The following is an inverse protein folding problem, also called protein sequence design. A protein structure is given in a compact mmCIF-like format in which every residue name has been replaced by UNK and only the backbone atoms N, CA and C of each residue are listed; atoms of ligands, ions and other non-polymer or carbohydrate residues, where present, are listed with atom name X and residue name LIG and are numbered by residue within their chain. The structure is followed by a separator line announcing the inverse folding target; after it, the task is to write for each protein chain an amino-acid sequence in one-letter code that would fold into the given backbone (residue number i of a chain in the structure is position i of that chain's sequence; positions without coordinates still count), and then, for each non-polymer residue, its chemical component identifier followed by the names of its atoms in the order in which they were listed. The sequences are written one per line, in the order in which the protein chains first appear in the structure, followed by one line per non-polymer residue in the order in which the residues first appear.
data_IF_336250608020
#
_entry.id   IF_336250608020
#
_cell.length_a   1.000
_cell.length_b   1.000
_cell.length_c   1.000
_cell.angle_alpha   90.00
_cell.angle_beta   90.00
_cell.angle_gamma   90.00
#
_symmetry.space_group_name_H-M   'P 1'
#
loop_
_entity.id
_entity.type
_entity.pdbx_description
1 polymer ?
#
# COMPACT_ATOMS: atom_id res chain seq x y z
N UNK A 1 1.08 30.87 2.59
CA UNK A 1 1.14 31.74 1.99
C UNK A 1 -0.91 32.27 1.70
N UNK A 2 -1.51 32.61 1.72
CA UNK A 2 -3.07 33.04 1.43
C UNK A 2 -3.60 32.12 0.28
N UNK A 3 -2.52 31.72 -1.08
CA UNK A 3 -2.70 30.91 -1.99
C UNK A 3 -3.05 29.58 -1.07
N UNK A 4 -1.91 29.10 -0.59
CA UNK A 4 -1.88 27.78 0.23
C UNK A 4 -3.48 27.42 0.92
N UNK A 5 -3.91 28.45 1.88
CA UNK A 5 -5.09 28.45 2.26
C UNK A 5 -6.12 28.21 1.05
N UNK A 6 -6.46 28.77 0.49
CA UNK A 6 -6.76 28.74 -0.03
C UNK A 6 -7.61 27.49 -1.33
N UNK A 7 -6.07 26.68 -1.62
CA UNK A 7 -5.85 25.57 -1.21
C UNK A 7 -6.60 24.63 -0.57
N UNK A 8 -6.12 24.38 0.87
CA UNK A 8 -6.17 23.55 1.49
C UNK A 8 -7.77 24.12 2.20
N UNK A 9 -8.27 25.16 1.62
CA UNK A 9 -9.95 25.14 1.80
C UNK A 9 -10.71 25.33 0.53
N UNK A 10 -10.52 24.20 -0.06
CA UNK A 10 -11.09 23.63 -1.61
C UNK A 10 -11.73 24.80 -2.58
N UNK A 11 -10.87 26.20 -2.06
CA UNK A 11 -11.34 27.30 -2.64
C UNK A 11 -10.00 27.69 -4.20
N UNK A 12 -9.51 26.66 -4.63
CA UNK A 12 -8.49 26.46 -5.69
C UNK A 12 -8.50 27.58 -6.50
N UNK A 13 -9.74 27.67 -6.95
CA UNK A 13 -10.50 28.95 -8.36
C UNK A 13 -9.67 30.08 -7.96
N UNK A 14 -9.56 30.88 -6.37
CA UNK A 14 -9.02 31.89 -5.91
C UNK A 14 -7.60 31.88 -5.70
N UNK A 15 -6.95 30.56 -5.82
CA UNK A 15 -5.19 30.76 -5.45
C UNK A 15 -4.72 31.03 -6.49
N UNK A 16 -4.92 30.67 -7.77
CA UNK A 16 -4.14 30.47 -9.35
C UNK A 16 -4.42 32.19 -9.64
N UNK A 17 -5.02 33.05 -9.17
CA UNK A 17 -5.24 34.57 -9.99
C UNK A 17 -4.34 34.99 -8.87
N UNK A 18 -4.34 34.76 -7.73
CA UNK A 18 -2.81 35.35 -7.06
C UNK A 18 -1.57 34.86 -7.03
N UNK A 19 -1.55 33.42 -7.50
CA UNK A 19 -0.10 32.66 -7.66
C UNK A 19 0.70 33.24 -9.37
N UNK A 20 -0.54 33.57 -10.26
CA UNK A 20 0.08 34.00 -11.95
C UNK A 20 -0.45 35.35 -11.80
N UNK A 21 -0.31 36.26 -10.49
CA UNK A 21 -0.74 37.50 -10.79
C UNK A 21 0.20 38.68 -11.58
N UNK A 22 0.25 39.29 -12.24
CA UNK A 22 1.57 39.81 -13.23
C UNK A 22 2.54 40.19 -12.72
N UNK A 23 1.99 41.14 -11.48
CA UNK A 23 2.80 41.88 -10.96
C UNK A 23 3.82 41.59 -9.94
N UNK A 24 2.85 40.86 -8.72
CA UNK A 24 3.01 40.25 -7.80
C UNK A 24 3.23 38.78 -7.62
N UNK A 25 2.60 37.86 -8.35
CA UNK A 25 2.28 36.58 -8.51
C UNK A 25 3.50 35.63 -8.19
N UNK A 26 3.39 34.86 -7.00
CA UNK A 26 4.59 34.38 -6.94
C UNK A 26 5.17 33.18 -7.74
N UNK A 27 4.35 33.02 -8.84
CA UNK A 27 4.60 31.93 -10.10
C UNK A 27 5.10 32.79 -11.05
N UNK A 28 4.73 34.17 -11.16
CA UNK A 28 5.31 35.07 -11.65
C UNK A 28 6.74 35.50 -11.43
N UNK A 29 7.28 35.87 -10.59
CA UNK A 29 8.19 36.04 -9.78
C UNK A 29 9.21 35.27 -9.91
N UNK A 30 8.84 34.26 -9.14
CA UNK A 30 10.18 32.42 -9.71
C UNK A 30 10.27 32.47 -10.62
N UNK A 31 9.69 32.15 -12.14
CA UNK A 31 9.62 32.00 -13.73
C UNK A 31 10.47 32.95 -13.69
N UNK A 32 10.39 34.31 -14.16
CA UNK A 32 11.09 35.90 -13.69
C UNK A 32 12.26 35.94 -13.09
N UNK A 33 12.97 34.89 -12.57
CA UNK A 33 14.05 34.32 -11.84
C UNK A 33 14.13 35.32 -10.96
N UNK A 34 13.31 36.20 -10.28
CA UNK A 34 13.12 37.41 -9.55
C UNK A 34 13.92 37.08 -8.43
N UNK A 35 14.68 38.78 -8.17
CA UNK A 35 15.98 38.44 -6.93
C UNK A 35 15.20 37.80 -5.51
N UNK A 36 13.62 38.65 -5.58
CA UNK A 36 12.95 38.22 -4.18
C UNK A 36 13.06 36.84 -3.84
N UNK A 37 12.62 35.98 -4.84
CA UNK A 37 12.53 34.26 -4.93
C UNK A 37 13.54 33.74 -4.54
N UNK A 38 14.60 34.66 -4.61
CA UNK A 38 16.13 33.73 -4.26
C UNK A 38 16.57 33.49 -2.68
N UNK A 39 15.59 32.44 -2.39
CA UNK A 39 15.75 31.79 -1.60
C UNK A 39 15.96 29.81 -1.40
N UNK A 40 16.37 29.47 -0.62
CA UNK A 40 16.48 28.56 -0.79
C UNK A 40 14.94 27.15 -0.50
N UNK A 41 14.89 26.65 -1.24
CA UNK A 41 13.20 26.12 -1.44
C UNK A 41 12.34 26.78 -1.68
N UNK A 42 12.41 28.46 -1.86
CA UNK A 42 11.47 28.85 -2.41
C UNK A 42 10.85 28.69 -3.73
N UNK A 43 11.54 28.37 -4.85
CA UNK A 43 10.66 28.17 -5.89
C UNK A 43 9.89 26.71 -6.23
N UNK A 44 10.62 26.04 -5.60
CA UNK A 44 9.68 24.30 -5.19
C UNK A 44 8.68 24.28 -4.47
N UNK A 45 8.44 25.33 -2.98
CA UNK A 45 6.96 25.15 -2.46
C UNK A 45 6.13 26.25 -3.60
N UNK A 46 7.04 27.01 -3.84
CA UNK A 46 5.88 27.67 -5.00
C UNK A 46 5.03 27.03 -6.58
N UNK A 47 6.05 26.49 -6.79
CA UNK A 47 5.85 25.28 -8.22
C UNK A 47 4.64 24.32 -7.52
N UNK A 48 5.17 23.41 -6.47
CA UNK A 48 4.03 22.89 -5.68
C UNK A 48 2.91 23.21 -5.05
N UNK A 49 2.64 24.35 -5.05
CA UNK A 49 1.67 25.15 -4.58
C UNK A 49 0.86 25.06 -5.99
N UNK A 50 1.26 25.44 -6.99
CA UNK A 50 0.42 26.22 -8.13
C UNK A 50 0.36 24.77 -8.76
N UNK A 51 0.99 23.35 -8.77
CA UNK A 51 0.61 22.10 -8.75
C UNK A 51 -0.63 21.53 -8.58
N UNK A 52 -0.77 21.91 -6.95
CA UNK A 52 -1.88 21.62 -6.23
C UNK A 52 -3.26 22.33 -6.79
N UNK A 53 -2.95 23.68 -6.84
CA UNK A 53 -4.19 24.46 -7.40
C UNK A 53 -4.55 24.20 -8.49
N UNK A 54 -3.70 23.88 -9.83
CA UNK A 54 -4.29 23.67 -11.14
C UNK A 54 -4.87 21.95 -10.91
N UNK A 55 -4.42 21.30 -10.17
CA UNK A 55 -4.46 20.11 -10.42
C UNK A 55 -6.06 19.93 -9.31
N UNK A 56 -6.33 20.50 -7.97
CA UNK A 56 -7.71 20.91 -7.27
C UNK A 56 -8.60 21.24 -8.52
N UNK A 57 -8.20 22.59 -9.02
CA UNK A 57 -9.67 23.24 -10.23
C UNK A 57 -9.90 22.03 -10.99
N UNK A 58 -9.06 20.88 -11.45
CA UNK A 58 -9.43 20.02 -12.33
C UNK A 58 -11.22 19.44 -12.24
N UNK A 59 -11.53 19.41 -10.77
CA UNK A 59 -12.81 19.01 -10.60
C UNK A 59 -14.17 20.25 -11.42
N UNK A 60 -13.69 21.23 -11.62
CA UNK A 60 -14.52 22.14 -11.74
C UNK A 60 -14.45 22.70 -13.44
N UNK A 61 -13.78 22.29 -14.12
CA UNK A 61 -12.72 22.45 -15.41
C UNK A 61 -13.35 22.69 -16.38
N UNK A 62 -14.51 22.02 -16.48
CA UNK A 62 -15.08 22.02 -17.85
C UNK A 62 -14.83 21.79 -19.45
N UNK A 63 -14.56 22.79 -20.32
CA UNK A 63 -13.47 22.77 -21.54
C UNK A 63 -12.62 23.10 -20.96
N UNK A 64 -12.12 24.07 -20.05
CA UNK A 64 -10.72 24.27 -19.63
C UNK A 64 -9.92 22.95 -18.99
N UNK A 65 -10.46 22.07 -19.21
CA UNK A 65 -9.87 20.82 -18.46
C UNK A 65 -8.06 20.79 -18.79
N UNK A 66 -7.90 20.66 -20.40
CA UNK A 66 -6.42 20.44 -21.23
C UNK A 66 -5.92 21.65 -20.87
N UNK A 67 -6.35 22.68 -20.86
CA UNK A 67 -5.19 24.02 -20.35
C UNK A 67 -4.72 23.68 -19.02
N UNK A 68 -5.73 23.33 -17.67
CA UNK A 68 -5.01 23.37 -16.20
C UNK A 68 -4.14 22.13 -16.44
N UNK A 69 -4.37 20.72 -17.46
CA UNK A 69 -3.45 20.01 -17.36
C UNK A 69 -2.51 20.24 -17.63
N UNK A 70 -2.11 21.06 -18.72
CA UNK A 70 -0.81 21.75 -19.19
C UNK A 70 0.30 22.57 -18.53
N UNK A 71 -0.86 23.24 -17.44
CA UNK A 71 -0.50 24.59 -16.07
C UNK A 71 -0.16 23.56 -15.23
N UNK A 72 -0.70 22.57 -14.90
CA UNK A 72 -0.12 21.67 -14.07
C UNK A 72 1.40 20.87 -14.37
N UNK A 73 1.34 20.41 -15.75
CA UNK A 73 2.49 19.91 -16.06
C UNK A 73 3.81 20.91 -16.29
N UNK A 74 3.31 22.23 -16.77
CA UNK A 74 4.54 23.46 -16.48
C UNK A 74 5.00 23.50 -15.02
N UNK A 75 4.23 23.35 -13.71
CA UNK A 75 4.83 23.05 -12.49
C UNK A 75 5.58 21.93 -12.12
N UNK A 76 4.92 20.58 -12.46
CA UNK A 76 6.05 19.83 -12.17
C UNK A 76 7.48 19.75 -13.24
N UNK A 77 7.64 20.52 -14.04
CA UNK A 77 9.14 20.76 -14.79
C UNK A 77 9.61 21.55 -14.11
N UNK A 78 9.09 22.94 -13.88
CA UNK A 78 9.60 24.01 -12.66
C UNK A 78 10.24 23.61 -11.48
N UNK A 79 9.31 22.37 -10.86
CA UNK A 79 9.53 21.96 -9.65
C UNK A 79 10.96 20.89 -9.70
N UNK A 80 10.72 20.63 -10.85
CA UNK A 80 12.40 19.14 -11.46
C UNK A 80 13.32 20.10 -11.16
N UNK A 81 13.33 21.54 -12.22
CA UNK A 81 14.42 22.25 -12.72
C UNK A 81 14.86 22.91 -11.09
N UNK A 82 14.00 23.42 -10.47
CA UNK A 82 14.24 23.85 -8.68
C UNK A 82 14.80 23.33 -8.19
N UNK A 83 15.17 21.99 -7.75
CA UNK A 83 15.49 20.85 -6.92
C UNK A 83 16.52 20.61 -7.76
N UNK A 84 16.99 20.76 -9.15
CA UNK A 84 18.06 20.45 -9.85
C UNK A 84 18.33 18.53 -10.01
N UNK A 85 19.62 18.33 -10.60
CA UNK A 85 19.86 17.03 -10.61
C UNK A 85 20.22 16.10 -9.82
N UNK A 86 20.83 17.13 -8.53
CA UNK A 86 20.94 16.40 -7.13
C UNK A 86 19.83 16.40 -6.52
N UNK A 87 19.07 16.54 -6.94
CA UNK A 87 17.79 16.47 -5.34
C UNK A 87 16.45 15.49 -5.75
N UNK A 88 17.06 14.79 -7.24
CA UNK A 88 15.77 13.63 -7.23
C UNK A 88 15.64 12.81 -6.18
N UNK A 89 15.92 12.48 -5.03
CA UNK A 89 15.75 12.06 -3.79
C UNK A 89 14.37 12.84 -3.30
N UNK A 90 14.67 14.05 -3.32
CA UNK A 90 13.79 15.79 -2.66
C UNK A 90 12.57 15.55 -3.33
N UNK A 91 12.68 15.07 -4.92
CA UNK A 91 11.57 15.34 -6.28
C UNK A 91 10.63 14.44 -6.21
N UNK A 92 11.45 13.00 -5.28
CA UNK A 92 10.37 11.71 -5.19
C UNK A 92 9.89 12.16 -3.84
N UNK A 93 10.57 12.51 -2.91
CA UNK A 93 9.67 12.89 -1.45
C UNK A 93 8.61 14.39 -1.32
N UNK A 94 8.42 14.82 -2.37
CA UNK A 94 7.73 15.81 -2.73
C UNK A 94 6.78 15.41 -3.24
N UNK A 95 7.11 14.47 -4.50
CA UNK A 95 5.61 13.80 -5.53
C UNK A 95 4.77 13.03 -4.40
N UNK A 96 5.42 11.91 -3.52
CA UNK A 96 4.68 11.72 -2.16
C UNK A 96 3.84 11.96 -1.07
N UNK A 97 4.71 13.03 -1.13
CA UNK A 97 3.84 14.06 -0.08
C UNK A 97 2.50 14.34 -0.93
N UNK A 98 2.42 14.98 -2.11
CA UNK A 98 1.42 15.53 -3.08
C UNK A 98 0.43 14.44 -2.89
N UNK A 99 0.86 12.91 -3.35
CA UNK A 99 0.27 11.86 -3.23
C UNK A 99 -0.77 11.78 -1.87
N UNK A 100 0.05 11.88 -1.15
CA UNK A 100 -1.06 11.71 0.57
C UNK A 100 -1.89 13.38 1.10
N UNK A 101 -1.16 14.28 0.81
CA UNK A 101 -1.87 15.46 0.43
C UNK A 101 -3.19 14.94 -0.27
N UNK A 102 -3.60 14.69 -1.48
CA UNK A 102 -4.25 14.43 -2.51
C UNK A 102 -5.33 13.14 -1.74
N UNK A 103 -5.03 11.89 -1.20
CA UNK A 103 -5.41 11.26 -0.28
C UNK A 103 -6.25 11.81 0.66
N UNK A 104 -5.19 12.60 1.39
CA UNK A 104 -6.41 13.40 2.62
C UNK A 104 -7.44 14.29 2.37
N UNK A 105 -7.30 14.83 1.02
CA UNK A 105 -8.10 15.68 0.64
C UNK A 105 -9.65 14.95 0.15
N UNK A 106 -9.84 14.12 -0.21
CA UNK A 106 -10.75 13.27 -0.92
C UNK A 106 -11.14 12.34 0.08
N UNK A 107 -10.60 12.17 1.66
CA UNK A 107 -10.96 11.81 2.31
C UNK A 107 -11.40 12.40 3.12
N UNK A 108 -11.34 14.17 3.18
CA UNK A 108 -12.46 15.31 3.68
C UNK A 108 -13.57 15.16 3.06
N UNK A 109 -13.34 15.20 1.55
CA UNK A 109 -14.90 15.49 0.68
C UNK A 109 -15.94 14.51 1.30
N UNK A 110 -17.19 15.06 1.98
CA UNK A 110 -18.14 14.36 2.50
C UNK A 110 -19.12 13.98 1.64
N UNK A 111 -19.32 14.79 0.38
CA UNK A 111 -19.75 14.59 -0.72
C UNK A 111 -20.01 13.41 -1.81
N UNK A 112 -20.30 12.14 -1.63
CA UNK A 112 -20.03 11.51 -2.36
C UNK A 112 -19.83 12.22 -4.06
N UNK A 113 -20.78 13.05 -4.83
CA UNK A 113 -20.81 13.40 -5.68
C UNK A 113 -19.53 14.26 -6.07
N UNK A 114 -19.17 15.18 -5.19
CA UNK A 114 -17.94 15.73 -5.17
C UNK A 114 -17.01 14.80 -5.67
N UNK A 115 -17.20 13.99 -4.63
CA UNK A 115 -15.69 13.03 -4.28
C UNK A 115 -15.16 12.18 -5.61
N UNK A 116 -16.52 11.79 -6.50
CA UNK A 116 -16.33 10.82 -7.49
C UNK A 116 -15.92 12.03 -8.38
N UNK A 117 -16.70 13.29 -9.08
CA UNK A 117 -16.00 14.27 -9.92
C UNK A 117 -14.71 14.39 -9.83
N UNK A 118 -14.04 14.82 -8.17
CA UNK A 118 -12.63 15.33 -8.33
C UNK A 118 -11.64 14.00 -8.64
N UNK A 119 -12.15 12.83 -8.41
CA UNK A 119 -11.61 11.52 -8.57
C UNK A 119 -11.59 11.47 -9.68
N UNK A 120 -12.13 11.63 -11.14
CA UNK A 120 -12.60 11.69 -12.04
C UNK A 120 -11.30 12.80 -13.07
N UNK A 121 -11.16 14.32 -12.72
CA UNK A 121 -10.36 14.96 -12.98
C UNK A 121 -9.12 14.49 -12.68
N UNK A 122 -8.56 13.88 -11.69
CA UNK A 122 -7.23 13.24 -11.40
C UNK A 122 -6.83 12.13 -12.24
N UNK A 123 -7.69 11.35 -12.79
CA UNK A 123 -7.77 10.07 -13.22
C UNK A 123 -7.25 10.59 -15.00
N UNK A 124 -7.97 11.68 -15.35
CA UNK A 124 -7.69 12.35 -16.38
C UNK A 124 -6.32 12.70 -16.53
N UNK A 125 -5.81 13.74 -15.26
CA UNK A 125 -4.81 14.12 -15.64
C UNK A 125 -3.48 13.32 -15.63
N UNK A 126 -3.82 12.47 -14.65
CA UNK A 126 -2.64 11.06 -14.03
C UNK A 126 -2.47 10.15 -15.51
N UNK A 127 -3.19 10.13 -16.31
CA UNK A 127 -3.10 9.25 -17.15
C UNK A 127 -2.31 9.95 -18.57
N UNK A 128 -2.94 11.43 -18.63
CA UNK A 128 -2.02 12.24 -19.45
C UNK A 128 -0.86 12.67 -18.93
N UNK A 129 -0.29 12.88 -17.69
CA UNK A 129 0.95 12.70 -17.35
C UNK A 129 1.94 11.58 -17.44
N UNK A 130 0.98 10.33 -17.23
CA UNK A 130 1.81 8.90 -17.18
C UNK A 130 2.32 8.69 -18.79
N UNK A 131 1.29 8.97 -20.07
CA UNK A 131 1.48 8.88 -21.51
C UNK A 131 2.58 10.00 -21.80
N UNK A 132 3.11 10.89 -21.32
CA UNK A 132 3.91 11.90 -21.47
C UNK A 132 4.67 12.33 -20.95
N UNK A 133 5.02 11.42 -20.28
CA UNK A 133 6.86 10.48 -19.31
C UNK A 133 7.19 9.68 -19.30
N UNK A 134 8.85 9.68 -19.55
CA UNK A 134 9.63 8.75 -19.52
C UNK A 134 10.36 8.77 -18.14
N UNK A 135 9.77 9.47 -16.85
CA UNK A 135 11.08 9.55 -15.92
C UNK A 135 10.15 8.74 -14.63
N UNK A 136 11.57 7.78 -14.35
CA UNK A 136 10.58 7.31 -12.92
C UNK A 136 9.97 7.88 -11.91
N UNK A 137 10.28 9.18 -11.36
CA UNK A 137 10.15 9.98 -10.18
C UNK A 137 8.21 10.24 -10.66
N UNK A 138 8.08 10.53 -11.91
CA UNK A 138 6.72 10.86 -12.40
C UNK A 138 6.02 10.00 -12.57
N UNK A 139 6.28 8.52 -13.24
CA UNK A 139 5.26 7.74 -13.34
C UNK A 139 5.49 7.09 -11.90
N UNK A 140 6.33 6.89 -11.03
CA UNK A 140 6.04 6.51 -9.57
C UNK A 140 5.15 7.12 -8.73
N UNK A 141 5.36 9.07 -9.01
CA UNK A 141 3.91 9.29 -8.48
C UNK A 141 3.06 9.04 -9.14
N UNK A 142 2.67 8.87 -9.95
CA UNK A 142 1.64 8.71 -10.66
C UNK A 142 0.85 7.62 -10.27
N UNK A 143 1.58 6.47 -10.05
CA UNK A 143 1.37 5.17 -9.26
C UNK A 143 0.90 5.69 -8.56
N UNK A 144 1.53 6.02 -7.43
CA UNK A 144 1.32 6.05 -6.19
C UNK A 144 0.57 7.02 -5.46
N UNK A 145 -0.33 7.69 -6.34
CA UNK A 145 -1.55 8.42 -6.08
C UNK A 145 -2.75 7.66 -6.91
N UNK A 146 -2.91 7.03 -8.03
CA UNK A 146 -3.30 5.88 -8.16
C UNK A 146 -3.78 4.66 -7.18
N UNK A 147 -2.73 4.27 -6.24
CA UNK A 147 -3.03 3.39 -5.34
C UNK A 147 -3.21 3.79 -4.12
N UNK A 148 -3.13 5.55 -3.19
CA UNK A 148 -3.88 6.50 -2.76
C UNK A 148 -5.22 6.74 -2.91
N UNK A 149 -6.03 7.12 -4.52
CA UNK A 149 -7.25 6.82 -4.76
C UNK A 149 -7.57 5.79 -4.03
N UNK A 150 -7.47 4.84 -4.63
CA UNK A 150 -7.74 3.23 -4.50
C UNK A 150 -7.94 3.21 -3.27
N UNK A 151 -7.48 3.26 -2.47
CA UNK A 151 -7.02 3.20 -0.60
C UNK A 151 -8.26 4.45 -0.15
N UNK A 152 -8.63 5.18 -0.66
CA UNK A 152 -8.96 6.02 -0.36
C UNK A 152 -10.88 5.72 -0.72
N UNK A 153 -11.28 4.97 -1.43
CA UNK A 153 -12.33 4.28 -1.13
C UNK A 153 -12.47 2.49 -1.14
N UNK A 154 -11.05 2.36 -0.30
CA UNK A 154 -11.20 0.77 0.28
C UNK A 154 -11.40 0.48 1.31
N UNK A 155 -12.23 0.21 1.98
CA UNK A 155 -12.54 0.28 3.56
C UNK A 155 -11.80 -1.02 4.12
N UNK A 156 -11.23 -1.79 3.25
CA UNK A 156 -9.85 -2.56 3.83
C UNK A 156 -10.79 -3.99 4.20
N UNK A 157 -12.21 -3.76 3.83
CA UNK A 157 -13.19 -5.27 3.95
C UNK A 157 -14.14 -5.53 2.82
N UNK A 158 -14.34 -6.93 2.61
CA UNK A 158 -15.48 -7.12 1.84
C UNK A 158 -15.19 -6.98 0.71
N UNK A 159 -15.84 -6.84 -0.19
CA UNK A 159 -15.88 -6.77 -2.11
C UNK A 159 -15.13 -5.57 -1.84
N UNK A 160 -14.60 -5.39 -3.27
CA UNK A 160 -14.06 -3.98 -4.09
C UNK A 160 -15.23 -3.02 -4.67
N UNK A 161 -15.28 -2.00 -4.80
CA UNK A 161 -15.64 -1.53 -5.66
C UNK A 161 -15.56 -1.71 -7.29
N UNK A 162 -16.14 -1.27 -8.13
CA UNK A 162 -16.05 -1.33 -9.44
C UNK A 162 -14.53 -0.32 -9.59
N UNK A 163 -14.76 1.04 -9.09
CA UNK A 163 -14.38 1.84 -9.09
C UNK A 163 -12.91 1.67 -8.92
N UNK A 164 -13.04 1.63 -6.89
CA UNK A 164 -11.46 0.70 -6.36
C UNK A 164 -10.84 -0.26 -7.65
N UNK A 165 -11.45 -0.89 -7.99
CA UNK A 165 -10.55 -1.84 -8.66
C UNK A 165 -9.87 -0.85 -9.95
N UNK A 166 -10.85 -0.30 -10.22
CA UNK A 166 -10.08 0.57 -11.43
C UNK A 166 -8.93 0.94 -11.12
N UNK A 167 -8.86 1.80 -10.46
CA UNK A 167 -7.72 2.91 -9.40
C UNK A 167 -6.79 1.80 -9.26
N UNK A 168 -6.67 0.73 -8.68
CA UNK A 168 -6.11 -0.40 -8.38
C UNK A 168 -5.19 -1.31 -9.64
N UNK A 169 -5.58 -1.12 -10.46
CA UNK A 169 -5.36 -1.92 -12.19
C UNK A 169 -4.67 -0.58 -12.73
N UNK A 170 -5.24 0.85 -12.47
CA UNK A 170 -4.12 2.21 -12.96
C UNK A 170 -3.08 1.95 -12.32
N UNK A 171 -2.38 1.77 -11.14
CA UNK A 171 -1.80 2.29 -10.69
C UNK A 171 -1.02 0.68 -10.84
N UNK A 172 -1.48 -0.68 -11.07
CA UNK A 172 -0.59 -1.79 -11.08
C UNK A 172 0.27 -1.46 -13.05
N UNK A 173 -0.80 -1.06 -13.61
CA UNK A 173 -0.50 -0.67 -15.40
C UNK A 173 0.87 0.24 -15.19
N UNK A 174 0.37 1.11 -14.50
CA UNK A 174 1.63 2.22 -14.33
C UNK A 174 2.97 1.65 -13.86
N UNK A 175 3.12 0.79 -12.80
CA UNK A 175 3.84 0.17 -12.04
C UNK A 175 4.88 -0.52 -12.73
N UNK A 176 3.87 -1.49 -13.87
CA UNK A 176 4.33 -2.07 -15.00
C UNK A 176 4.91 -1.93 -15.77
N UNK A 177 4.67 -0.25 -16.58
CA UNK A 177 5.75 0.13 -17.53
C UNK A 177 6.96 0.66 -16.59
N UNK A 178 7.33 0.83 -15.07
CA UNK A 178 8.04 1.62 -14.63
C UNK A 178 8.70 0.07 -14.43
N UNK A 179 8.53 -0.89 -14.51
CA UNK A 179 9.11 -2.00 -14.42
C UNK A 179 9.75 -2.91 -15.64
N UNK A 180 9.21 -2.42 -16.75
CA UNK A 180 9.56 -2.85 -18.15
C UNK A 180 11.09 -1.88 -17.94
N UNK A 181 10.74 -0.39 -17.99
CA UNK A 181 11.75 0.49 -18.13
C UNK A 181 12.94 0.22 -17.32
N UNK A 182 12.76 -0.14 -16.06
CA UNK A 182 13.84 -0.89 -15.16
C UNK A 182 14.70 -1.63 -15.49
N UNK A 183 14.47 -2.53 -16.70
CA UNK A 183 15.38 -3.20 -17.61
C UNK A 183 16.38 -1.96 -18.37
N UNK A 184 16.12 -0.75 -17.91
CA UNK A 184 17.39 -0.41 -18.51
C UNK A 184 18.36 0.36 -17.59
N UNK A 185 19.70 0.10 -17.48
CA UNK A 185 20.61 0.53 -16.87
C UNK A 185 21.04 2.28 -16.18
N UNK A 186 20.89 2.17 -14.90
CA UNK A 186 20.60 3.95 -14.76
C UNK A 186 19.54 4.08 -14.72
N UNK A 187 18.48 3.82 -15.54
CA UNK A 187 16.76 4.36 -15.23
C UNK A 187 16.43 4.69 -14.18
N UNK A 188 16.48 3.46 -13.60
CA UNK A 188 15.98 4.03 -11.73
C UNK A 188 16.83 4.36 -10.77
N UNK A 189 16.80 5.25 -9.94
CA UNK A 189 17.49 6.11 -9.73
C UNK A 189 18.43 5.20 -8.45
N UNK A 190 17.52 3.99 -8.01
CA UNK A 190 18.95 3.18 -6.96
C UNK A 190 17.71 1.62 -7.60
N UNK A 191 18.42 0.52 -7.66
CA UNK A 191 18.15 -0.63 -7.37
C UNK A 191 17.24 -1.26 -6.87
N UNK A 192 17.08 -1.03 -5.73
CA UNK A 192 16.24 -1.50 -4.51
C UNK A 192 15.25 -0.55 -4.83
N UNK A 193 14.23 0.02 -5.82
CA UNK A 193 13.07 0.31 -6.13
C UNK A 193 12.72 -0.75 -6.98
N UNK A 194 13.31 -1.45 -7.90
CA UNK A 194 12.01 -2.63 -8.25
C UNK A 194 11.86 -3.60 -7.40
N UNK A 195 12.48 -4.20 -6.15
CA UNK A 195 12.10 -4.87 -5.63
C UNK A 195 10.86 -4.14 -4.54
N UNK A 196 10.78 -3.46 -4.33
CA UNK A 196 9.36 -1.95 -3.78
C UNK A 196 8.37 -2.47 -4.67
N UNK A 197 8.68 -1.85 -5.50
CA UNK A 197 7.30 -1.49 -7.00
C UNK A 197 6.99 -3.45 -7.00
N UNK A 198 7.77 -4.16 -6.74
CA UNK A 198 7.34 -5.58 -7.38
C UNK A 198 6.13 -5.82 -6.62
N UNK A 199 6.87 -5.87 -4.96
CA UNK A 199 5.70 -6.25 -3.88
C UNK A 199 4.70 -5.36 -3.73
N UNK A 200 4.40 -3.86 -4.35
CA UNK A 200 3.58 -3.15 -4.53
C UNK A 200 2.64 -3.86 -5.59
N UNK A 201 3.32 -4.09 -6.84
CA UNK A 201 2.22 -4.81 -7.59
C UNK A 201 1.21 -6.48 -7.47
N UNK A 202 2.33 -7.09 -5.99
CA UNK A 202 1.79 -8.15 -5.68
C UNK A 202 0.91 -7.78 -4.61
N UNK A 203 0.73 -7.09 -3.99
CA UNK A 203 -0.08 -6.69 -3.36
C UNK A 203 -1.32 -6.16 -3.51
N UNK A 204 -1.07 -5.08 -4.83
CA UNK A 204 -2.41 -4.86 -5.94
C UNK A 204 -3.05 -5.82 -6.25
N UNK A 205 -2.72 -6.84 -6.69
CA UNK A 205 -3.05 -8.03 -7.38
C UNK A 205 -3.45 -8.77 -6.53
N UNK A 206 -3.05 -9.18 -5.14
CA UNK A 206 -3.54 -10.09 -3.90
C UNK A 206 -5.14 -9.11 -3.70
N UNK A 207 -5.20 -8.08 -3.31
CA UNK A 207 -5.77 -6.94 -3.22
C UNK A 207 -7.39 -6.95 -4.10
N UNK A 208 -6.79 -6.96 -5.25
CA UNK A 208 -8.20 -6.97 -6.25
C UNK A 208 -8.51 -8.45 -6.58
N UNK A 209 -7.86 -9.39 -6.29
CA UNK A 209 -8.09 -10.91 -6.39
C UNK A 209 -7.43 -11.49 -7.44
N UNK A 210 -6.79 -10.85 -8.29
CA UNK A 210 -5.53 -11.74 -8.66
C UNK A 210 -4.83 -12.32 -8.07
N UNK A 211 -4.97 -13.17 -6.98
CA UNK A 211 -4.11 -14.18 -6.58
C UNK A 211 -3.11 -14.59 -7.05
N UNK A 212 -3.09 -15.38 -8.39
CA UNK A 212 -2.25 -16.35 -8.79
C UNK A 212 -1.28 -15.23 -9.43
N UNK A 213 -1.31 -14.39 -10.23
CA UNK A 213 -0.73 -13.48 -11.08
C UNK A 213 0.31 -12.64 -9.53
N UNK A 214 -0.12 -12.13 -8.63
CA UNK A 214 0.63 -11.87 -7.20
C UNK A 214 1.58 -13.07 -6.81
N UNK A 215 1.23 -14.29 -6.57
CA UNK A 215 2.18 -15.64 -6.54
C UNK A 215 2.72 -15.62 -7.86
N UNK A 216 3.07 -15.57 -8.66
CA UNK A 216 3.66 -15.91 -10.18
C UNK A 216 5.27 -14.67 -9.40
N UNK A 217 4.37 -13.51 -9.49
CA UNK A 217 5.48 -12.38 -9.41
C UNK A 217 6.25 -12.48 -7.91
N UNK A 218 5.74 -12.96 -6.68
CA UNK A 218 6.14 -13.32 -5.80
C UNK A 218 7.52 -14.65 -5.78
N UNK A 219 6.97 -15.56 -6.98
CA UNK A 219 8.03 -16.42 -6.68
C UNK A 219 8.67 -16.19 -7.91
N UNK A 220 8.74 -15.01 -8.96
CA UNK A 220 9.84 -14.94 -9.76
C UNK A 220 11.29 -13.96 -8.88
N UNK A 221 10.66 -13.73 -7.76
CA UNK A 221 11.41 -12.61 -6.98
C UNK A 221 12.43 -13.66 -6.25
N UNK A 222 11.33 -14.59 -5.56
CA UNK A 222 12.21 -15.60 -4.88
C UNK A 222 13.01 -16.52 -5.61
N UNK A 223 13.01 -17.14 -6.76
CA UNK A 223 14.19 -17.56 -7.88
C UNK A 223 15.19 -17.09 -7.88
N UNK A 224 15.20 -15.54 -7.74
CA UNK A 224 16.39 -14.81 -7.89
C UNK A 224 17.26 -14.85 -6.67
N UNK A 225 16.20 -14.87 -5.45
CA UNK A 225 16.58 -14.04 -4.46
C UNK A 225 15.59 -15.14 -2.90
N UNK A 226 15.91 -16.28 -2.60
CA UNK A 226 14.90 -17.13 -1.79
C UNK A 226 14.43 -16.70 -0.45
N UNK A 227 15.76 -15.57 0.10
CA UNK A 227 15.59 -15.29 1.86
C UNK A 227 15.28 -14.10 1.63
N UNK A 228 14.30 -12.85 0.89
CA UNK A 228 14.07 -11.87 0.79
C UNK A 228 12.94 -11.99 1.82
N UNK A 229 13.16 -11.95 3.46
CA UNK A 229 11.63 -12.40 4.14
C UNK A 229 10.32 -11.42 3.45
N UNK A 230 10.28 -9.84 3.20
CA UNK A 230 9.14 -9.62 2.98
C UNK A 230 8.48 -9.58 1.92
N UNK A 231 8.92 -10.69 0.84
CA UNK A 231 8.67 -11.40 -0.19
C UNK A 231 7.94 -12.94 0.52
N UNK A 232 8.47 -13.32 1.42
CA UNK A 232 8.20 -14.18 1.70
C UNK A 232 6.92 -14.21 2.80
N UNK A 233 6.93 -12.79 3.45
CA UNK A 233 5.64 -12.69 4.17
C UNK A 233 4.54 -12.57 3.03
N UNK A 234 4.83 -12.09 2.26
CA UNK A 234 3.22 -11.38 1.27
C UNK A 234 3.36 -12.67 0.44
N UNK A 235 3.62 -13.34 -0.05
CA UNK A 235 3.58 -14.61 -0.57
C UNK A 235 2.60 -15.65 0.80
N UNK A 236 2.90 -15.94 1.49
CA UNK A 236 2.49 -16.61 2.59
C UNK A 236 1.06 -16.07 2.80
N UNK A 237 1.41 -14.59 3.27
CA UNK A 237 -0.15 -13.76 3.00
C UNK A 237 -1.30 -13.71 2.10
N UNK A 238 -0.36 -13.92 0.95
CA UNK A 238 -1.27 -13.97 -0.38
C UNK A 238 -2.33 -15.52 -0.87
N UNK A 239 -1.80 -16.40 -0.16
CA UNK A 239 -1.95 -17.66 0.01
C UNK A 239 -3.00 -17.40 0.86
N UNK A 240 -2.86 -17.28 2.10
CA UNK A 240 -3.70 -16.92 3.40
C UNK A 240 -5.18 -16.57 2.98
N UNK A 241 -5.28 -15.23 2.05
CA UNK A 241 -6.58 -14.44 1.54
C UNK A 241 -7.12 -14.90 0.36
N UNK A 242 -6.02 -15.60 -0.75
CA UNK A 242 -6.53 -16.36 -2.08
C UNK A 242 -7.71 -17.78 -0.65
N UNK A 243 -7.22 -18.56 -0.26
CA UNK A 243 -8.04 -19.31 0.22
C UNK A 243 -9.36 -18.63 1.30
N UNK A 244 -9.42 -17.57 1.94
CA UNK A 244 -10.29 -16.47 2.00
C UNK A 244 -11.23 -16.23 1.48
N UNK A 245 -10.86 -16.15 0.03
CA UNK A 245 -12.32 -15.73 -0.93
C UNK A 245 -12.92 -17.08 -1.38
N UNK A 246 -14.16 -16.29 -1.15
CA UNK A 246 -15.36 -17.67 -1.62
C UNK A 246 -15.53 -18.51 -2.46
N UNK A 247 -15.13 -17.85 -3.37
CA UNK A 247 -14.77 -18.26 -4.67
C UNK A 247 -13.77 -19.63 -5.07
N UNK A 248 -12.35 -19.34 -3.70
CA UNK A 248 -11.75 -20.17 -4.02
C UNK A 248 -11.30 -21.22 -3.35
N UNK A 249 -10.53 -22.52 -3.33
CA UNK A 249 -10.58 -23.95 -2.74
C UNK A 249 -9.80 -23.21 -1.67
N UNK A 250 -10.35 -23.62 -0.42
CA UNK A 250 -9.85 -23.06 1.01
C UNK A 250 -9.01 -24.21 1.09
N UNK A 251 -8.68 -25.18 0.54
CA UNK A 251 -7.07 -26.22 0.80
C UNK A 251 -6.07 -25.03 0.68
N UNK A 252 -6.17 -23.59 -0.31
CA UNK A 252 -5.10 -22.74 -0.16
C UNK A 252 -4.50 -22.70 1.35
N UNK A 253 -5.56 -22.52 2.13
CA UNK A 253 -4.66 -22.09 3.60
C UNK A 253 -3.84 -23.37 4.15
N UNK A 254 -3.67 -24.58 3.46
CA UNK A 254 -2.62 -25.70 3.73
C UNK A 254 -1.07 -24.57 2.84
N UNK A 255 -1.29 -24.33 1.78
CA UNK A 255 -0.16 -23.47 1.02
C UNK A 255 0.52 -22.39 1.94
N UNK A 256 -0.46 -21.75 2.42
CA UNK A 256 -0.41 -20.32 3.45
C UNK A 256 0.60 -21.00 4.76
N UNK A 257 -0.02 -21.97 5.65
CA UNK A 257 0.52 -22.78 6.35
C UNK A 257 2.09 -22.93 6.29
N UNK A 258 2.06 -24.18 5.05
CA UNK A 258 2.81 -25.26 4.90
C UNK A 258 3.92 -24.63 3.60
N UNK A 259 3.93 -23.49 3.26
CA UNK A 259 4.42 -22.99 1.74
C UNK A 259 4.27 -23.64 0.82
N UNK A 260 4.09 -23.56 -0.33
CA UNK A 260 4.14 -23.83 -1.50
C UNK A 260 5.69 -23.50 -2.79
N UNK A 261 5.02 -24.11 -3.97
CA UNK A 261 6.26 -24.09 -5.07
C UNK A 261 7.27 -24.81 -4.64
N UNK A 262 8.14 -25.75 -5.81
CA UNK A 262 9.31 -26.09 -5.44
C UNK A 262 10.51 -25.35 -6.15
N UNK A 263 11.53 -25.56 -5.16
CA UNK A 263 12.79 -24.63 -5.96
C UNK A 263 13.51 -25.96 -6.40
N UNK A 264 13.26 -25.85 -7.97
CA UNK A 264 14.00 -26.91 -8.61
C UNK A 264 15.50 -27.55 -8.81
N UNK A 265 16.08 -26.82 -7.78
CA UNK A 265 17.65 -27.74 -7.71
C UNK A 265 17.19 -28.18 -6.39
N UNK A 266 17.08 -27.75 -5.18
CA UNK A 266 16.73 -28.51 -4.17
C UNK A 266 15.31 -29.40 -3.94
N UNK A 267 14.35 -29.14 -4.64
CA UNK A 267 13.28 -30.02 -4.38
C UNK A 267 12.60 -29.43 -3.28
N UNK A 268 13.17 -28.29 -1.93
CA UNK A 268 12.57 -27.73 -1.30
C UNK A 268 11.59 -26.80 -1.33
N UNK A 269 10.16 -26.35 -0.28
CA UNK A 269 9.57 -25.44 -0.79
C UNK A 269 10.14 -24.01 -0.98
N UNK A 270 9.99 -23.44 -1.83
CA UNK A 270 10.84 -21.95 -2.81
C UNK A 270 9.81 -20.84 -1.65
N UNK A 271 8.52 -20.87 -1.50
CA UNK A 271 7.66 -20.16 -0.73
C UNK A 271 7.71 -20.57 0.47
N UNK A 272 7.37 -19.92 1.60
CA UNK A 272 7.86 -20.37 3.01
C UNK A 272 6.33 -20.03 3.15
N UNK A 273 5.38 -21.45 4.03
CA UNK A 273 4.06 -21.17 4.74
C UNK A 273 4.22 -20.40 5.87
N UNK A 274 3.35 -19.82 6.98
CA UNK A 274 3.80 -19.27 7.97
C UNK A 274 4.11 -20.35 9.06
N UNK A 275 3.87 -21.24 8.84
CA UNK A 275 5.19 -22.14 9.85
C UNK A 275 6.65 -21.79 9.66
N UNK A 276 6.99 -21.96 8.41
CA UNK A 276 8.09 -21.73 8.26
C UNK A 276 8.83 -20.78 8.50
N UNK A 277 7.90 -19.37 7.90
CA UNK A 277 8.40 -18.50 9.02
C UNK A 277 8.81 -18.15 10.10
N UNK A 278 7.01 -18.35 10.90
CA UNK A 278 7.93 -18.25 12.43
C UNK A 278 9.05 -18.98 12.97
N UNK A 279 9.20 -20.26 12.17
CA UNK A 279 10.96 -20.74 12.89
C UNK A 279 11.51 -19.81 12.29
N UNK A 280 11.86 -19.55 11.15
CA UNK A 280 13.17 -18.23 10.52
C UNK A 280 13.08 -17.15 11.59
N UNK A 281 12.25 -16.44 12.08
CA UNK A 281 12.22 -15.38 11.86
C UNK A 281 12.21 -15.24 13.97
N UNK A 282 12.23 -16.40 14.56
CA UNK A 282 12.17 -16.63 16.05
C UNK A 282 13.96 -16.16 16.54
N UNK A 283 13.38 -15.67 17.85
CA UNK A 283 14.80 -15.30 18.63
C UNK A 283 16.12 -14.49 18.01
N UNK A 284 15.42 -13.54 17.10
CA UNK A 284 15.48 -12.36 16.33
C UNK A 284 15.62 -10.92 16.74
N UNK A 285 15.36 -10.20 17.47
CA UNK A 285 15.19 -9.10 18.05
C UNK A 285 14.83 -7.89 16.52
N UNK A 286 15.32 -8.13 15.46
CA UNK A 286 15.03 -7.57 14.37
C UNK A 286 13.82 -7.69 13.68
N UNK A 287 13.15 -9.14 13.60
CA UNK A 287 12.30 -9.75 13.01
C UNK A 287 11.00 -10.50 14.30
N UNK A 288 11.16 -9.64 15.47
CA UNK A 288 10.48 -9.57 16.38
C UNK A 288 8.54 -9.82 15.92
N UNK A 289 8.33 -8.95 15.16
CA UNK A 289 7.13 -8.49 14.24
C UNK A 289 6.52 -9.20 13.25
N UNK A 290 7.66 -9.62 12.33
CA UNK A 290 7.69 -10.77 11.56
C UNK A 290 7.32 -11.81 12.31
N UNK A 291 8.21 -12.60 13.42
CA UNK A 291 7.51 -14.04 14.33
C UNK A 291 5.98 -13.84 14.16
N UNK A 292 5.59 -12.41 15.51
CA UNK A 292 4.26 -12.52 16.03
C UNK A 292 3.17 -12.47 14.49
N UNK A 293 3.63 -11.76 13.77
CA UNK A 293 2.98 -11.26 12.51
C UNK A 293 2.58 -13.24 12.16
N UNK A 294 3.92 -13.99 12.16
CA UNK A 294 3.26 -15.56 11.33
C UNK A 294 2.78 -16.29 12.22
N UNK A 295 2.77 -16.13 13.57
CA UNK A 295 2.53 -16.93 14.73
C UNK A 295 0.97 -16.70 14.87
N UNK A 296 0.84 -15.41 14.53
CA UNK A 296 -0.73 -15.12 14.73
C UNK A 296 -1.46 -15.35 13.22
N UNK A 297 -1.02 -14.97 12.36
CA UNK A 297 -1.62 -15.57 10.86
C UNK A 297 -1.61 -16.94 10.53
N UNK A 298 -0.83 -18.38 11.40
CA UNK A 298 -0.81 -19.30 12.07
C UNK A 298 -2.55 -20.01 12.67
N UNK A 299 -2.89 -19.16 13.43
CA UNK A 299 -4.18 -19.38 14.25
C UNK A 299 -5.14 -18.88 13.18
N UNK A 300 -5.13 -17.71 12.58
CA UNK A 300 -5.63 -17.01 11.95
C UNK A 300 -6.33 -18.18 10.75
N UNK A 301 -5.24 -18.49 9.78
CA UNK A 301 -5.18 -19.03 8.83
C UNK A 301 -6.14 -20.83 9.30
N UNK A 302 -5.81 -21.26 10.27
CA UNK A 302 -6.49 -22.81 10.96
C UNK A 302 -8.43 -21.91 11.47
N UNK A 303 -8.25 -20.63 11.94
CA UNK A 303 -9.61 -20.42 12.53
C UNK A 303 -10.75 -20.08 11.33
N UNK A 304 -10.01 -19.73 10.41
CA UNK A 304 -10.75 -19.03 9.15
C UNK A 304 -10.92 -20.17 8.08
N UNK A 305 -9.96 -21.48 7.91
CA UNK A 305 -10.03 -22.81 7.25
C UNK A 305 -11.28 -23.66 7.82
N UNK A 306 -11.41 -23.16 9.62
CA UNK A 306 -12.60 -23.81 9.88
C UNK A 306 -13.67 -23.37 9.68
N UNK A 307 -13.91 -22.08 9.49
CA UNK A 307 -15.01 -21.65 8.87
C UNK A 307 -15.97 -21.86 7.45
N UNK A 308 -14.67 -21.99 6.62
CA UNK A 308 -15.11 -23.07 5.75
C UNK A 308 -15.11 -24.95 5.48
N UNK A 309 -15.51 -24.84 6.66
CA UNK A 309 -15.63 -26.23 6.74
C UNK A 309 -16.60 -26.86 7.46
N UNK A 310 -16.56 -28.29 8.17
CA UNK A 310 -17.97 -28.69 8.69
C UNK A 310 -17.45 -29.73 9.70
N UNK A 311 -18.21 -30.28 10.51
CA UNK A 311 -18.14 -31.47 11.35
C UNK A 311 -17.38 -31.73 11.71
N UNK A 312 -16.43 -33.05 11.66
CA UNK A 312 -14.98 -33.06 13.01
C UNK A 312 -13.69 -32.08 12.30
N UNK A 313 -14.16 -32.18 10.98
CA UNK A 313 -12.80 -31.00 10.04
C UNK A 313 -12.74 -29.89 10.56
N UNK A 314 -14.54 -29.17 10.97
CA UNK A 314 -14.17 -27.67 11.36
C UNK A 314 -14.04 -27.84 12.97
N UNK A 315 -13.85 -28.66 13.87
CA UNK A 315 -13.87 -28.96 14.86
C UNK A 315 -12.17 -29.11 15.63
N UNK A 316 -11.19 -30.03 14.60
CA UNK A 316 -9.76 -30.22 14.27
C UNK A 316 -8.98 -29.49 13.95
N UNK A 317 -9.71 -27.94 12.82
CA UNK A 317 -9.13 -26.88 12.55
C UNK A 317 -9.20 -25.57 13.87
N UNK A 318 -10.25 -25.55 14.07
CA UNK A 318 -10.40 -24.78 15.48
C UNK A 318 -9.32 -25.32 16.63
N UNK A 319 -9.52 -26.75 17.14
CA UNK A 319 -8.64 -27.01 17.95
C UNK A 319 -7.11 -26.96 17.76
N UNK A 320 -6.63 -26.83 16.18
CA UNK A 320 -5.09 -26.77 15.54
C UNK A 320 -5.07 -24.76 15.91
N UNK A 321 -6.16 -24.09 15.50
CA UNK A 321 -6.10 -22.44 15.49
C UNK A 321 -5.73 -22.12 17.18
N UNK A 322 -6.31 -22.57 17.79
CA UNK A 322 -6.16 -22.25 19.37
C UNK A 322 -4.64 -23.29 20.22
N UNK A 323 -4.52 -24.11 19.89
CA UNK A 323 -3.39 -25.24 20.03
C UNK A 323 -2.15 -23.85 19.68
N UNK A 324 -2.28 -22.85 18.55
CA UNK A 324 -1.73 -22.76 17.84
C UNK A 324 -1.40 -20.60 18.46
N UNK A 325 -2.24 -20.29 19.30
CA UNK A 325 -1.92 -19.27 20.35
C UNK A 325 -1.52 -19.92 21.75
N UNK A 326 -2.04 -20.82 21.85
CA UNK A 326 -1.37 -21.35 23.30
C UNK A 326 0.15 -21.96 23.14
N UNK A 327 1.06 -22.26 22.49
CA UNK A 327 1.96 -23.06 22.44
C UNK A 327 2.68 -21.23 22.24
N UNK A 328 2.46 -20.56 21.23
CA UNK A 328 2.78 -19.37 21.74
C UNK A 328 3.13 -18.11 23.10
N UNK A 329 2.16 -18.84 23.45
CA UNK A 329 1.87 -17.75 24.77
C UNK A 329 2.90 -18.75 26.35
N UNK A 330 2.81 -20.33 26.23
CA UNK A 330 3.54 -20.80 26.97
C UNK A 330 5.35 -20.39 26.20
N UNK A 331 5.65 -20.08 25.18
CA UNK A 331 7.35 -19.39 24.76
C UNK A 331 7.35 -17.88 24.80
N UNK A 332 6.34 -17.58 24.85
CA UNK A 332 6.92 -15.45 24.43
C UNK A 332 5.41 -15.72 25.50
N UNK A 333 5.22 -15.12 26.44
CA UNK A 333 4.10 -15.00 27.56
C UNK A 333 4.28 -13.47 27.32
N UNK A 334 4.82 -12.74 27.01
CA UNK A 334 4.47 -11.52 26.76
C UNK A 334 3.60 -10.74 25.21
N UNK A 335 3.55 -11.76 24.39
CA UNK A 335 2.85 -12.14 23.12
C UNK A 335 2.87 -10.71 22.67
N UNK A 336 4.04 -10.38 22.46
CA UNK A 336 4.76 -9.21 21.53
C UNK A 336 4.43 -7.83 21.99
N UNK A 337 4.08 -7.83 23.28
CA UNK A 337 3.55 -6.57 23.75
C UNK A 337 2.28 -6.02 23.36
N UNK A 338 2.03 -4.42 23.43
CA UNK A 338 0.83 -3.82 23.49
C UNK A 338 0.53 -3.92 22.01
N UNK A 339 1.35 -4.34 20.81
CA UNK A 339 0.77 -4.31 19.48
C UNK A 339 0.22 -5.65 18.94
N UNK A 340 0.99 -6.42 19.70
CA UNK A 340 0.24 -7.89 19.58
C UNK A 340 -0.14 -8.81 20.03
N UNK A 341 -0.58 -8.47 21.86
CA UNK A 341 -0.77 -9.13 22.82
C UNK A 341 -2.71 -9.17 22.25
N UNK A 342 -3.08 -7.69 21.93
CA UNK A 342 -4.76 -7.75 21.99
C UNK A 342 -5.16 -8.33 20.78
N UNK A 343 -4.16 -8.29 19.40
CA UNK A 343 -4.89 -9.12 18.06
C UNK A 343 -4.68 -10.55 18.68
N UNK A 344 -3.70 -11.61 19.92
CA UNK A 344 -4.03 -12.87 19.74
C UNK A 344 -5.53 -12.85 20.85
N UNK A 345 -5.36 -12.37 21.41
CA UNK A 345 -6.62 -12.39 22.78
C UNK A 345 -8.00 -12.30 21.98
N UNK A 346 -8.14 -11.43 21.02
CA UNK A 346 -9.46 -11.08 19.93
C UNK A 346 -9.43 -12.59 19.19
N UNK A 347 -8.02 -12.85 18.83
CA UNK A 347 -8.62 -14.37 17.61
C UNK A 347 -9.11 -15.09 18.92
N UNK A 348 -8.23 -15.30 19.83
CA UNK A 348 -8.62 -16.64 20.75
C UNK A 348 -10.16 -16.75 21.37
N UNK A 349 -10.71 -15.43 21.41
CA UNK A 349 -11.88 -15.53 22.03
C UNK A 349 -12.67 -15.68 20.64
N UNK A 350 -12.60 -15.45 19.43
CA UNK A 350 -13.25 -15.99 18.19
C UNK A 350 -12.85 -17.33 18.03
N UNK A 351 -12.06 -18.31 18.09
CA UNK A 351 -12.05 -19.37 18.40
C UNK A 351 -12.92 -19.84 19.44
N UNK A 352 -12.10 -19.11 20.60
CA UNK A 352 -13.26 -20.01 21.75
C UNK A 352 -14.96 -20.29 21.51
N UNK A 353 -15.34 -18.53 20.87
CA UNK A 353 -16.93 -18.59 20.27
C UNK A 353 -17.47 -19.25 19.38
N UNK A 354 -16.61 -20.01 18.67
CA UNK A 354 -16.90 -20.79 17.66
C UNK A 354 -16.52 -22.63 17.88
N UNK A 355 -15.86 -22.87 19.02
CA UNK A 355 -15.77 -24.17 20.09
C UNK A 355 -16.97 -23.95 21.02
N UNK A 356 -17.86 -22.91 21.08
CA UNK A 356 -18.56 -23.32 22.14
C UNK A 356 -18.34 -23.15 23.34
N UNK A 357 -17.14 -22.44 24.16
CA UNK A 357 -16.72 -22.44 25.11
C UNK A 357 -16.74 -21.04 25.13
N UNK A 358 -16.19 -20.22 26.88
CA UNK A 358 -16.52 -18.74 27.10
C UNK A 358 -15.10 -18.09 27.05
N UNK A 359 -15.73 -16.94 26.21
CA UNK A 359 -14.66 -16.19 25.70
C UNK A 359 -14.00 -15.26 26.34
N UNK A 360 -12.96 -15.94 27.22
CA UNK A 360 -12.35 -15.04 28.33
C UNK A 360 -10.87 -15.05 27.61
N UNK A 361 -10.78 -14.94 26.45
CA UNK A 361 -9.47 -14.77 25.78
C UNK A 361 -7.86 -15.20 26.49
N UNK A 362 -6.83 -15.19 26.32
CA UNK A 362 -5.31 -15.31 26.71
C UNK A 362 -5.54 -15.07 28.60
N UNK A 363 -6.82 -15.17 29.48
CA UNK A 363 -6.47 -15.09 30.68
C UNK A 363 -6.62 -16.61 30.78
N UNK A 364 -7.52 -17.51 30.10
CA UNK A 364 -7.50 -18.53 29.63
C UNK A 364 -6.05 -19.54 29.78
N UNK A 365 -5.14 -19.12 29.46
CA UNK A 365 -3.77 -19.88 29.87
C UNK A 365 -3.31 -19.27 31.03
N UNK A 366 -3.51 -17.95 31.65
CA UNK A 366 -3.04 -17.43 32.70
C UNK A 366 -3.71 -18.40 34.05
N UNK A 367 -4.63 -18.82 34.06
CA UNK A 367 -5.63 -19.89 35.41
C UNK A 367 -4.80 -21.22 35.09
N UNK A 368 -4.26 -21.67 34.34
CA UNK A 368 -4.01 -22.76 33.91
C UNK A 368 -1.85 -23.61 34.78
N UNK A 369 -1.35 -21.91 34.66
CA UNK A 369 -0.24 -21.84 35.41
C UNK A 369 0.01 -21.74 36.81
N UNK A 370 -1.36 -21.49 37.26
CA UNK A 370 -1.56 -21.11 38.54
C UNK A 370 -1.77 -22.37 39.60
N UNK A 371 -2.02 -23.67 38.91
CA UNK A 371 -2.80 -25.06 39.58
C UNK A 371 -1.57 -26.02 39.48
N UNK A 372 -0.67 -25.63 39.05
CA UNK A 372 0.59 -27.09 38.61
C UNK A 372 1.48 -27.38 40.02
#
# INVERSE_FOLDING_TARGET
SLAQIYVDTEQADKAIPLLEDPKFGVLTLVKAKHPATDKAGFSSEAYKTGLRAYIASLATAGENGDQLIQKASEMMDGLKESVGDSGQAQLVAIYLSLARDLEEQMNSISSPAAKTAMSKGFETFLKRVRGQSNEFNILNWVAETFRGMAEAFDTGKGELSAETIQYYAEASSTYDTILQKAGTPGWLPQPQYKLQIQLQVAAINRRIGKYQEAVNSLEAILKDNKMVLGVQLEAAKTYQEWAGDSRANPKMYELALGGAREDEKSGEKLIWGWIKLSKMTANKEQFADAFHESRLNIARSYLEYAQRSQGADQQERLDRAKRAIEFTAKLYPEMGGEKWKPQYDQTLRQIQSKLGEKQVGLAEFIAADAGG
#
